data_IF_824738002641
#
_entry.id   IF_824738002641
#
_cell.length_a   1.000
_cell.length_b   1.000
_cell.length_c   1.000
_cell.angle_alpha   90.00
_cell.angle_beta   90.00
_cell.angle_gamma   90.00
#
_symmetry.space_group_name_H-M   'P 1'
#
loop_
_entity.id
_entity.type
_entity.pdbx_description
1 polymer ?
#
# COMPACT_ATOMS: atom_id res chain seq x y z
N UNK A 1 -9.84 -26.19 20.36
CA UNK A 1 -10.93 -25.91 19.48
C UNK A 1 -10.47 -27.03 17.90
N UNK A 2 -11.13 -27.64 17.83
CA UNK A 2 -11.05 -28.78 16.23
C UNK A 2 -11.16 -28.15 14.92
N UNK A 3 -10.26 -28.50 14.08
CA UNK A 3 -10.35 -27.87 12.89
C UNK A 3 -11.48 -27.67 12.20
N UNK A 4 -12.84 -28.41 12.57
CA UNK A 4 -13.81 -28.21 12.18
C UNK A 4 -15.00 -26.50 12.51
N UNK A 5 -14.73 -27.01 14.14
CA UNK A 5 -15.24 -25.84 15.09
C UNK A 5 -14.45 -24.31 14.26
N UNK A 6 -12.80 -24.67 13.73
CA UNK A 6 -11.84 -23.21 13.42
C UNK A 6 -12.59 -23.31 12.20
N UNK A 7 -13.05 -24.07 11.59
CA UNK A 7 -13.82 -23.55 9.82
C UNK A 7 -15.07 -23.11 10.42
N UNK A 8 -15.96 -23.21 10.96
CA UNK A 8 -17.20 -22.48 11.12
C UNK A 8 -17.00 -21.37 12.01
N UNK A 9 -15.85 -21.36 13.24
CA UNK A 9 -16.15 -20.02 13.61
C UNK A 9 -15.16 -18.86 12.29
N UNK A 10 -14.26 -19.07 11.66
CA UNK A 10 -13.68 -18.63 10.34
C UNK A 10 -14.71 -18.45 10.00
N UNK A 11 -15.81 -18.79 9.48
CA UNK A 11 -17.00 -18.51 8.56
C UNK A 11 -18.15 -17.74 9.02
N UNK A 12 -17.88 -17.34 10.40
CA UNK A 12 -18.93 -16.64 10.99
C UNK A 12 -18.20 -14.45 10.57
N UNK A 13 -17.12 -14.85 9.73
CA UNK A 13 -16.44 -13.28 9.15
C UNK A 13 -16.46 -12.97 7.59
N UNK A 14 -16.43 -11.58 7.46
CA UNK A 14 -16.28 -11.23 6.18
C UNK A 14 -14.62 -11.14 5.78
N UNK A 15 -14.09 -12.14 5.10
CA UNK A 15 -12.29 -12.44 4.65
C UNK A 15 -12.02 -11.63 3.58
N UNK A 16 -11.77 -11.02 2.95
CA UNK A 16 -11.01 -10.56 1.23
C UNK A 16 -9.70 -11.67 1.01
N UNK A 17 -9.14 -11.73 1.80
CA UNK A 17 -8.00 -12.53 1.65
C UNK A 17 -8.50 -14.09 2.01
N UNK A 18 -7.96 -15.19 1.98
CA UNK A 18 -7.81 -16.28 1.90
C UNK A 18 -6.48 -16.57 3.09
N UNK A 19 -6.63 -17.04 4.54
CA UNK A 19 -5.21 -16.58 5.70
C UNK A 19 -5.31 -17.86 6.11
N UNK A 20 -4.13 -18.55 5.75
CA UNK A 20 -4.04 -20.51 6.45
C UNK A 20 -3.85 -19.73 7.70
N UNK A 21 -4.87 -20.58 8.84
CA UNK A 21 -4.95 -20.33 10.30
C UNK A 21 -4.06 -21.84 10.82
N UNK A 22 -4.14 -23.24 10.06
CA UNK A 22 -3.52 -24.34 9.95
C UNK A 22 -3.47 -24.78 8.96
N UNK A 23 -2.15 -26.25 9.37
CA UNK A 23 -2.57 -27.02 7.84
C UNK A 23 -3.46 -27.38 7.14
N UNK A 24 -4.85 -27.61 7.41
CA UNK A 24 -5.82 -27.88 7.04
C UNK A 24 -7.25 -26.93 6.93
N UNK A 25 -6.53 -25.68 7.40
CA UNK A 25 -7.85 -24.68 7.43
C UNK A 25 -7.59 -23.07 7.38
N UNK A 26 -8.06 -22.69 5.92
CA UNK A 26 -7.59 -21.68 5.48
C UNK A 26 -8.89 -20.57 5.08
N UNK A 27 -9.30 -19.36 5.85
CA UNK A 27 -10.21 -18.33 6.11
C UNK A 27 -11.11 -18.19 4.43
N UNK A 28 -12.48 -18.70 4.14
CA UNK A 28 -13.26 -18.40 3.30
C UNK A 28 -13.05 -17.11 2.48
N UNK A 29 -11.63 -16.52 2.09
CA UNK A 29 -11.31 -15.14 1.64
C UNK A 29 -11.63 -15.30 -0.02
N UNK A 30 -12.13 -13.85 -0.50
CA UNK A 30 -12.60 -14.09 -1.75
C UNK A 30 -11.40 -14.07 -3.09
N UNK A 31 -9.95 -13.40 -2.38
CA UNK A 31 -8.43 -13.66 -2.96
C UNK A 31 -7.85 -14.99 -2.69
N UNK A 32 -7.50 -15.87 -3.60
CA UNK A 32 -7.34 -17.00 -3.35
C UNK A 32 -5.64 -16.92 -2.20
N UNK A 33 -5.48 -18.21 -1.69
CA UNK A 33 -3.96 -18.20 -1.06
C UNK A 33 -3.00 -17.92 -2.21
N UNK A 34 -1.91 -17.71 -1.61
CA UNK A 34 -0.78 -17.73 -2.77
C UNK A 34 -0.43 -16.73 -3.70
N UNK A 35 -2.08 -16.32 -3.99
CA UNK A 35 -1.25 -15.51 -5.52
C UNK A 35 -1.57 -14.45 -5.51
N UNK A 36 -1.28 -13.94 -4.55
CA UNK A 36 -1.49 -12.11 -4.39
C UNK A 36 0.45 -11.87 -3.85
N UNK A 37 0.60 -12.95 -2.99
CA UNK A 37 2.66 -12.20 -2.53
C UNK A 37 3.28 -12.44 -3.45
N UNK A 38 3.18 -13.54 -4.30
CA UNK A 38 4.35 -13.89 -5.22
C UNK A 38 3.92 -12.60 -6.03
N UNK A 39 3.32 -11.84 -6.58
CA UNK A 39 3.30 -10.89 -7.68
C UNK A 39 3.33 -9.37 -6.89
N UNK A 40 3.61 -9.33 -5.56
CA UNK A 40 3.80 -8.35 -5.01
C UNK A 40 5.53 -7.93 -4.75
N UNK A 41 6.07 -9.45 -5.22
CA UNK A 41 7.59 -9.07 -5.15
C UNK A 41 7.79 -8.66 -3.52
N UNK A 42 7.52 -9.13 -2.40
CA UNK A 42 7.26 -9.05 -1.27
C UNK A 42 8.97 -10.30 -0.87
N UNK A 43 9.54 -9.80 -0.10
CA UNK A 43 11.14 -10.80 -0.02
C UNK A 43 9.97 -11.88 0.89
N UNK A 44 11.00 -13.59 0.52
CA UNK A 44 10.81 -14.53 1.02
C UNK A 44 11.47 -14.08 2.52
N UNK A 45 12.57 -13.74 2.80
CA UNK A 45 13.23 -13.60 4.14
C UNK A 45 13.34 -12.14 4.34
N UNK A 46 13.23 -11.84 5.44
CA UNK A 46 12.20 -10.32 6.20
C UNK A 46 13.14 -10.27 7.86
N UNK A 47 13.85 -11.25 7.95
CA UNK A 47 14.95 -11.29 8.74
C UNK A 47 15.74 -9.67 8.93
N UNK A 48 15.30 -9.49 10.40
CA UNK A 48 16.54 -7.62 10.42
C UNK A 48 15.65 -6.81 9.73
N UNK A 49 14.06 -7.07 9.00
CA UNK A 49 13.30 -5.76 8.32
C UNK A 49 12.07 -5.57 9.68
N UNK A 50 12.05 -4.44 9.66
CA UNK A 50 10.42 -4.01 10.14
C UNK A 50 9.95 -3.89 9.15
N UNK A 51 8.53 -4.19 9.14
CA UNK A 51 7.22 -3.99 8.18
C UNK A 51 6.37 -2.99 8.56
N UNK A 52 5.55 -2.38 8.10
CA UNK A 52 4.69 -1.41 8.43
C UNK A 52 3.42 -1.72 6.81
N UNK A 53 2.26 -2.27 7.37
CA UNK A 53 1.06 -2.71 6.64
C UNK A 53 0.02 -1.77 6.54
N UNK A 54 -0.12 -0.57 5.67
CA UNK A 54 -1.16 0.33 5.66
C UNK A 54 -2.00 -0.11 5.10
N UNK A 55 -3.47 -0.50 5.32
CA UNK A 55 -4.92 -0.52 5.23
C UNK A 55 -4.84 -2.24 4.93
N UNK A 56 -4.52 -2.52 5.90
CA UNK A 56 -4.07 -4.14 6.06
C UNK A 56 -5.75 -5.06 6.19
N UNK A 57 -6.57 -4.40 5.78
CA UNK A 57 -7.81 -4.83 6.08
C UNK A 57 -7.64 -6.31 6.98
N UNK A 58 -8.00 -7.32 6.86
CA UNK A 58 -7.71 -8.72 7.66
C UNK A 58 -6.41 -9.22 7.71
N UNK A 59 -5.06 -8.26 7.69
CA UNK A 59 -3.75 -8.61 8.10
C UNK A 59 -3.24 -9.78 6.99
N UNK A 60 -3.62 -10.06 6.14
CA UNK A 60 -2.91 -11.52 5.15
C UNK A 60 -1.42 -10.85 5.12
N UNK A 61 -0.87 -9.93 4.58
CA UNK A 61 0.46 -9.31 4.31
C UNK A 61 0.73 -9.48 5.48
N UNK A 62 0.63 -8.52 6.16
CA UNK A 62 1.14 -8.34 7.71
C UNK A 62 1.68 -9.68 8.54
N UNK A 63 0.78 -11.03 8.77
CA UNK A 63 0.87 -12.09 8.70
C UNK A 63 1.88 -13.24 7.76
N UNK A 64 1.63 -12.91 6.68
CA UNK A 64 2.96 -12.96 5.92
C UNK A 64 4.56 -12.78 5.83
N UNK A 65 4.60 -11.45 6.38
CA UNK A 65 5.22 -11.19 6.53
C UNK A 65 6.07 -10.96 7.79
N UNK A 66 5.32 -11.34 9.34
CA UNK A 66 5.52 -11.93 10.40
C UNK A 66 6.43 -13.57 9.87
N UNK A 67 5.63 -14.05 9.35
CA UNK A 67 5.90 -15.71 8.71
C UNK A 67 6.98 -15.59 8.17
N UNK A 68 7.43 -14.71 7.45
CA UNK A 68 9.00 -14.47 6.77
C UNK A 68 10.15 -14.32 7.89
N UNK A 69 9.91 -14.06 9.36
CA UNK A 69 10.30 -13.47 10.10
C UNK A 69 10.94 -11.89 10.01
N UNK A 70 10.17 -11.19 9.81
CA UNK A 70 10.17 -9.79 9.90
C UNK A 70 10.43 -9.42 11.69
N UNK A 71 11.23 -8.34 11.63
CA UNK A 71 11.65 -7.85 13.35
C UNK A 71 10.25 -7.36 14.16
N UNK A 72 9.76 -6.52 13.27
CA UNK A 72 8.52 -5.90 13.80
C UNK A 72 7.64 -5.60 12.34
N UNK A 73 6.21 -6.34 12.61
CA UNK A 73 5.70 -5.65 11.88
C UNK A 73 4.53 -4.98 12.50
N UNK A 74 3.75 -3.97 11.61
CA UNK A 74 2.67 -3.16 12.19
C UNK A 74 1.90 -3.21 11.03
N UNK A 75 0.46 -3.28 11.63
CA UNK A 75 -0.87 -3.63 10.33
C UNK A 75 -1.45 -2.47 11.02
N UNK A 76 -1.51 -1.45 9.71
CA UNK A 76 -2.58 -0.09 10.62
C UNK A 76 -3.97 -0.41 9.55
N UNK A 77 -5.06 0.30 9.74
CA UNK A 77 -5.70 0.55 9.02
C UNK A 77 -6.81 1.18 10.03
N UNK A 78 -8.30 1.88 9.64
CA UNK A 78 -9.04 2.45 10.20
C UNK A 78 -10.25 1.81 10.50
N UNK A 79 -10.37 0.23 10.23
CA UNK A 79 -10.89 -0.11 10.81
C UNK A 79 -12.47 0.04 10.87
N UNK A 80 -13.60 0.90 9.82
CA UNK A 80 -14.51 1.51 10.27
C UNK A 80 -15.83 0.42 9.43
N UNK A 81 -15.18 -0.40 9.18
CA UNK A 81 -15.65 -1.55 8.42
C UNK A 81 -15.34 -3.13 9.43
N UNK A 82 -15.96 -4.18 8.68
CA UNK A 82 -15.73 -5.16 9.17
C UNK A 82 -14.59 -6.26 8.74
N UNK A 83 -13.74 -5.74 8.52
CA UNK A 83 -11.89 -6.10 8.51
C UNK A 83 -11.74 -6.45 9.94
N UNK A 84 -11.66 -5.70 10.77
CA UNK A 84 -11.06 -5.49 12.33
C UNK A 84 -11.29 -6.75 13.06
N UNK A 85 -12.78 -7.60 12.86
CA UNK A 85 -13.31 -8.66 13.80
C UNK A 85 -12.34 -9.90 12.80
N UNK A 86 -12.21 -10.13 11.52
CA UNK A 86 -11.52 -11.07 10.91
C UNK A 86 -9.86 -11.04 11.09
N UNK A 87 -9.49 -9.80 11.19
CA UNK A 87 -8.03 -9.51 12.11
C UNK A 87 -7.56 -10.05 13.22
N UNK A 88 -8.53 -9.84 14.03
CA UNK A 88 -8.34 -9.86 15.15
C UNK A 88 -8.66 -11.76 16.17
N UNK A 89 -9.34 -12.24 14.80
CA UNK A 89 -10.19 -13.65 15.05
C UNK A 89 -8.41 -14.65 13.85
N UNK A 90 -7.77 -13.62 13.42
CA UNK A 90 -6.86 -14.51 12.60
C UNK A 90 -5.56 -14.26 13.29
N UNK A 91 -5.48 -13.06 14.17
CA UNK A 91 -4.16 -12.84 14.66
C UNK A 91 -4.58 -13.80 16.02
N UNK A 92 -5.39 -13.72 16.85
CA UNK A 92 -5.45 -14.96 18.28
C UNK A 92 -5.02 -16.26 17.83
N UNK A 93 -5.83 -16.59 16.91
CA UNK A 93 -5.54 -18.34 15.90
C UNK A 93 -4.18 -18.56 15.62
N UNK A 94 -3.09 -17.52 15.05
CA UNK A 94 -2.05 -17.38 14.76
C UNK A 94 -1.10 -17.44 15.83
N UNK A 95 -1.38 -16.84 17.17
CA UNK A 95 -0.47 -16.55 18.29
C UNK A 95 0.32 -15.58 17.40
N UNK A 96 -0.14 -14.29 16.57
CA UNK A 96 0.75 -13.28 16.04
C UNK A 96 0.96 -12.17 17.00
N UNK A 97 2.23 -11.74 16.72
CA UNK A 97 3.42 -10.42 17.26
C UNK A 97 2.55 -9.39 16.62
N UNK A 98 2.06 -9.52 15.38
CA UNK A 98 1.74 -8.40 14.54
C UNK A 98 1.30 -7.22 15.30
N UNK A 99 1.61 -6.09 15.40
CA UNK A 99 1.19 -4.52 16.62
C UNK A 99 -0.15 -4.22 15.82
N UNK A 100 -1.20 -3.97 15.81
CA UNK A 100 -2.43 -3.65 15.70
C UNK A 100 -2.45 -1.54 15.89
N UNK A 101 -2.52 -1.15 14.74
CA UNK A 101 -2.77 0.44 14.56
C UNK A 101 -3.42 0.70 13.88
N UNK A 102 -4.28 1.10 14.61
CA UNK A 102 -5.82 2.00 14.35
C UNK A 102 -5.57 3.28 13.98
N UNK A 103 -5.13 3.97 12.62
CA UNK A 103 -4.82 4.80 12.31
C UNK A 103 -5.68 5.12 10.79
N UNK A 104 -6.12 6.21 10.46
CA UNK A 104 -6.03 6.56 8.98
C UNK A 104 -4.53 7.27 8.49
N UNK A 105 -4.63 6.16 7.33
CA UNK A 105 -3.26 6.96 6.42
C UNK A 105 -2.72 8.10 6.81
N UNK A 106 -3.55 9.30 6.72
CA UNK A 106 -3.60 10.57 6.36
C UNK A 106 -2.78 11.36 7.93
N UNK A 107 -3.04 10.15 9.20
CA UNK A 107 -3.11 10.59 10.18
C UNK A 107 -1.45 9.69 10.59
N UNK A 108 -0.91 8.95 9.49
CA UNK A 108 0.26 8.49 10.03
C UNK A 108 1.57 9.45 10.17
N UNK A 109 2.23 9.20 11.58
CA UNK A 109 3.49 10.15 11.28
C UNK A 109 4.19 8.95 11.87
N UNK A 110 5.38 9.19 12.03
CA UNK A 110 6.85 8.66 12.18
C UNK A 110 6.93 8.97 13.82
N UNK A 111 6.57 9.63 14.71
CA UNK A 111 6.94 9.79 16.01
C UNK A 111 5.91 8.88 16.94
N UNK A 112 5.04 8.59 16.26
CA UNK A 112 4.47 7.42 16.95
C UNK A 112 4.47 6.28 16.09
N UNK A 113 4.22 6.50 15.22
CA UNK A 113 4.36 4.60 14.46
C UNK A 113 5.52 4.33 14.28
N UNK A 114 6.32 5.34 13.99
CA UNK A 114 7.84 4.47 13.69
C UNK A 114 8.31 4.88 11.97
N UNK A 115 9.58 4.43 12.15
CA UNK A 115 10.13 4.28 10.37
C UNK A 115 10.45 3.11 10.72
N UNK A 116 10.35 2.62 9.22
CA UNK A 116 10.05 1.09 8.76
C UNK A 116 11.26 0.70 7.66
N UNK A 117 11.78 -0.33 7.24
CA UNK A 117 12.39 -1.00 6.04
C UNK A 117 11.80 -1.39 5.29
N UNK A 118 10.58 -1.72 5.21
CA UNK A 118 9.82 -1.97 4.19
C UNK A 118 8.40 -1.51 4.55
N UNK A 119 7.25 -0.98 3.94
CA UNK A 119 6.01 -0.38 3.62
C UNK A 119 5.45 -1.22 2.75
N UNK A 120 4.12 -1.50 3.48
CA UNK A 120 3.12 -2.19 2.27
C UNK A 120 1.94 -1.03 2.15
N UNK A 121 1.63 -0.69 0.78
CA UNK A 121 0.56 -0.08 0.33
C UNK A 121 -0.55 -0.62 -0.43
N UNK A 122 -1.07 -2.00 -0.18
CA UNK A 122 -1.49 -2.58 -1.33
C UNK A 122 -3.11 -2.49 -1.33
N UNK A 123 -3.10 -2.11 -2.45
CA UNK A 123 -4.99 -1.96 -2.89
C UNK A 123 -5.57 -0.42 -1.82
N UNK A 124 -5.30 0.23 -1.82
CA UNK A 124 -5.35 1.30 -0.56
C UNK A 124 -5.31 2.56 -1.68
N UNK A 125 -4.42 2.77 -2.83
CA UNK A 125 -4.38 4.43 -2.92
C UNK A 125 -5.42 4.73 -3.74
N UNK A 126 -6.21 3.64 -4.78
CA UNK A 126 -7.48 4.52 -5.39
C UNK A 126 -9.03 4.57 -4.70
N UNK A 127 -8.95 4.18 -3.48
CA UNK A 127 -9.66 4.52 -2.75
C UNK A 127 -9.39 6.23 -1.62
N UNK A 128 -8.69 6.29 -1.78
CA UNK A 128 -8.24 7.72 -1.71
C UNK A 128 -8.54 8.93 -1.86
N UNK A 129 -9.44 9.91 -1.35
CA UNK A 129 -9.56 11.11 -1.70
C UNK A 129 -8.32 12.29 -2.15
N UNK A 130 -7.30 11.65 -1.13
CA UNK A 130 -6.05 12.95 -1.25
C UNK A 130 -4.70 11.81 -1.35
N UNK A 131 -4.17 11.34 -2.62
CA UNK A 131 -3.82 10.35 -2.66
C UNK A 131 -1.92 10.63 -2.59
N UNK A 132 -2.42 12.02 -3.26
CA UNK A 132 -0.51 12.80 -2.57
C UNK A 132 -0.59 12.77 -1.39
N UNK A 133 -1.21 12.99 -0.65
CA UNK A 133 -1.05 13.45 1.19
C UNK A 133 -0.37 11.63 1.42
N UNK A 134 -1.84 10.71 1.44
CA UNK A 134 -1.07 9.63 1.84
C UNK A 134 0.34 8.79 1.49
N UNK A 135 0.50 9.18 -0.21
CA UNK A 135 2.02 8.94 -0.13
C UNK A 135 2.90 9.82 0.39
N UNK A 136 2.84 11.04 1.08
CA UNK A 136 3.86 11.40 1.84
C UNK A 136 3.90 10.66 3.30
N UNK A 137 2.30 10.75 3.60
CA UNK A 137 2.59 9.94 5.04
C UNK A 137 3.47 8.41 4.89
N UNK A 138 2.88 7.59 4.00
CA UNK A 138 3.96 6.22 4.13
C UNK A 138 5.34 6.60 3.58
N UNK A 139 5.92 7.98 2.96
CA UNK A 139 7.03 8.06 2.78
C UNK A 139 8.10 8.71 3.78
N UNK A 140 7.07 9.80 5.07
CA UNK A 140 7.56 9.71 6.40
C UNK A 140 8.14 8.56 6.95
N UNK A 141 6.88 7.93 7.38
CA UNK A 141 7.29 6.75 7.82
C UNK A 141 8.29 5.41 7.71
N UNK A 142 8.86 5.94 5.75
CA UNK A 142 9.57 4.62 5.58
C UNK A 142 11.32 5.26 5.95
N UNK A 143 12.30 4.67 6.46
CA UNK A 143 13.40 4.83 6.46
C UNK A 143 14.10 5.18 5.27
N UNK A 144 15.26 6.23 5.62
CA UNK A 144 16.33 6.29 4.15
C UNK A 144 16.82 4.65 3.71
N UNK A 145 16.69 4.56 2.55
CA UNK A 145 16.90 3.15 1.53
C UNK A 145 16.26 1.96 1.71
N UNK A 146 15.25 2.32 2.50
CA UNK A 146 13.99 1.46 2.75
C UNK A 146 13.11 1.52 1.70
N UNK A 147 12.61 0.27 1.50
CA UNK A 147 11.42 -0.10 0.31
C UNK A 147 10.12 0.26 0.83
N UNK A 148 8.96 0.85 -0.62
CA UNK A 148 7.85 1.14 -0.36
C UNK A 148 7.01 0.21 -1.55
N UNK A 149 6.20 -0.28 -1.33
CA UNK A 149 5.30 -1.46 -2.64
C UNK A 149 4.00 -0.86 -2.30
N UNK A 150 3.78 -0.51 -3.68
CA UNK A 150 2.30 -0.04 -3.83
C UNK A 150 1.83 -0.90 -4.93
N UNK A 151 0.49 -1.61 -4.21
CA UNK A 151 -0.23 -2.06 -5.49
C UNK A 151 -1.74 -0.60 -5.86
N UNK A 152 -2.53 -0.79 -7.36
CA UNK A 152 -3.25 0.37 -7.27
C UNK A 152 -3.76 -0.19 -8.99
N UNK A 153 -5.13 -0.23 -8.43
CA UNK A 153 -6.02 0.00 -10.07
C UNK A 153 -5.11 1.05 -10.97
N UNK A 154 -5.05 0.59 -12.49
CA UNK A 154 -4.55 1.61 -12.94
C UNK A 154 -5.50 1.86 -14.12
N UNK A 155 -5.60 3.27 -14.93
CA UNK A 155 -6.17 3.04 -16.18
C UNK A 155 -5.71 2.43 -17.55
N UNK A 156 -6.43 1.47 -18.00
CA UNK A 156 -6.35 0.39 -19.23
C UNK A 156 -5.90 1.38 -20.30
N UNK A 157 -6.80 2.30 -20.49
CA UNK A 157 -6.78 3.18 -21.48
C UNK A 157 -5.65 3.68 -21.87
N UNK A 158 -5.24 4.59 -20.81
CA UNK A 158 -3.93 5.72 -21.10
C UNK A 158 -2.00 4.90 -20.48
N UNK A 159 -2.43 3.40 -20.31
CA UNK A 159 -1.53 2.85 -19.16
C UNK A 159 -0.29 2.85 -20.25
N UNK A 160 -0.25 2.99 -21.33
CA UNK A 160 0.76 3.22 -22.32
C UNK A 160 1.87 4.85 -22.57
N UNK A 161 0.77 5.75 -22.24
CA UNK A 161 1.03 7.31 -22.22
C UNK A 161 2.22 7.89 -21.19
N UNK A 162 2.76 8.27 -21.14
CA UNK A 162 3.61 8.40 -20.76
C UNK A 162 3.83 10.24 -20.19
N UNK A 163 2.92 10.85 -20.47
CA UNK A 163 2.06 11.58 -19.87
C UNK A 163 1.24 11.13 -18.56
N UNK A 164 1.30 11.60 -16.88
CA UNK A 164 0.68 11.51 -16.07
C UNK A 164 -0.84 11.88 -16.17
N UNK A 165 -1.54 10.79 -15.74
CA UNK A 165 -3.30 10.76 -16.17
C UNK A 165 -3.99 10.05 -15.02
N UNK A 166 -5.10 10.83 -14.29
CA UNK A 166 -6.02 10.24 -13.43
C UNK A 166 -7.55 10.68 -13.81
N UNK A 167 -8.02 9.24 -13.70
CA UNK A 167 -9.04 9.23 -13.93
C UNK A 167 -9.81 9.18 -12.85
N UNK A 168 -10.99 10.63 -12.54
CA UNK A 168 -11.76 10.58 -11.22
C UNK A 168 -12.87 9.87 -11.44
N UNK A 169 -13.38 8.87 -10.50
CA UNK A 169 -14.74 8.08 -10.65
C UNK A 169 -15.61 8.98 -9.35
N UNK A 170 -16.31 9.49 -9.96
CA UNK A 170 -17.65 10.09 -8.82
C UNK A 170 -18.82 9.29 -8.09
N UNK A 171 -18.82 7.64 -8.80
CA UNK A 171 -19.56 6.90 -8.45
C UNK A 171 -18.82 5.41 -8.54
N UNK A 172 -20.01 4.13 -8.77
CA UNK A 172 -19.48 2.93 -8.91
C UNK A 172 -18.72 2.76 -10.25
N UNK A 173 -18.33 3.57 -11.00
CA UNK A 173 -18.03 3.23 -12.38
C UNK A 173 -16.67 2.00 -12.60
N UNK A 174 -16.26 1.54 -12.02
CA UNK A 174 -15.09 0.89 -11.11
C UNK A 174 -15.31 -0.17 -10.26
N UNK A 175 -15.65 -1.54 -11.30
CA UNK A 175 -16.05 -3.21 -10.00
C UNK A 175 -17.23 -2.75 -9.23
N UNK A 176 -17.96 -2.03 -9.53
CA UNK A 176 -19.37 -1.59 -9.02
C UNK A 176 -19.00 -1.05 -7.41
N UNK A 177 -17.71 -0.28 -7.29
CA UNK A 177 -17.08 0.05 -6.05
C UNK A 177 -17.39 1.82 -5.96
N UNK A 178 -18.28 1.95 -4.91
CA UNK A 178 -17.97 3.21 -4.79
C UNK A 178 -17.50 4.39 -4.46
N UNK A 179 -16.20 3.66 -3.37
CA UNK A 179 -14.77 3.63 -3.26
C UNK A 179 -14.17 4.41 -3.80
N UNK A 180 -13.87 3.49 -5.12
CA UNK A 180 -12.68 3.53 -5.93
C UNK A 180 -12.89 5.09 -6.33
N UNK A 181 -12.23 6.12 -6.20
CA UNK A 181 -11.81 7.88 -6.91
C UNK A 181 -10.68 8.21 -7.60
N UNK A 182 -9.91 6.62 -7.94
CA UNK A 182 -9.06 7.57 -9.09
C UNK A 182 -8.73 6.35 -9.96
N UNK A 183 -8.30 6.56 -11.33
CA UNK A 183 -7.57 5.33 -11.58
C UNK A 183 -6.36 6.08 -12.41
N UNK A 184 -5.18 6.25 -12.00
CA UNK A 184 -4.25 6.73 -12.53
C UNK A 184 -3.41 5.83 -13.63
N UNK A 185 -2.47 6.17 -14.45
CA UNK A 185 -1.88 5.57 -15.54
C UNK A 185 -0.46 5.04 -14.48
N UNK A 186 -0.31 4.43 -15.06
CA UNK A 186 1.45 4.23 -14.57
C UNK A 186 2.41 5.44 -14.20
N UNK A 187 2.23 5.85 -15.47
CA UNK A 187 3.24 7.43 -15.49
C UNK A 187 2.64 8.13 -14.05
N UNK A 188 1.56 8.26 -14.17
CA UNK A 188 1.10 9.24 -12.99
C UNK A 188 1.12 8.67 -11.32
N UNK A 189 1.09 7.31 -11.59
CA UNK A 189 1.87 6.66 -10.08
C UNK A 189 3.40 6.86 -10.01
N UNK A 190 3.86 6.34 -11.17
CA UNK A 190 5.71 6.83 -10.55
C UNK A 190 6.19 7.85 -10.59
N UNK A 191 5.18 9.27 -10.85
CA UNK A 191 5.31 10.62 -10.43
C UNK A 191 5.13 11.32 -9.24
N UNK A 192 3.66 10.73 -9.12
CA UNK A 192 3.40 10.90 -7.69
C UNK A 192 4.13 10.54 -6.33
N UNK A 193 4.65 9.13 -6.58
CA UNK A 193 5.67 8.61 -5.57
C UNK A 193 6.86 9.31 -5.35
N UNK A 194 7.73 9.74 -6.53
CA UNK A 194 8.62 10.74 -7.45
C UNK A 194 8.29 11.91 -6.62
N UNK A 195 7.70 12.43 -6.14
CA UNK A 195 7.03 13.82 -5.85
C UNK A 195 6.45 13.63 -4.33
N UNK A 196 6.52 12.62 -3.56
CA UNK A 196 6.11 12.45 -2.26
C UNK A 196 7.04 11.94 -1.35
N UNK A 197 8.21 12.46 -1.41
CA UNK A 197 8.90 12.09 -0.44
C UNK A 197 10.55 11.40 -1.01
N UNK A 198 10.82 12.18 -2.13
CA UNK A 198 12.02 11.04 -3.03
C UNK A 198 11.96 10.08 -3.02
N UNK A 199 10.77 9.18 -3.63
CA UNK A 199 11.15 7.87 -3.61
C UNK A 199 11.54 7.74 -5.01
N UNK A 200 12.11 7.27 -5.47
CA UNK A 200 12.37 6.41 -6.56
C UNK A 200 11.81 4.60 -7.02
N UNK A 201 10.95 5.50 -8.48
CA UNK A 201 10.40 4.09 -8.49
C UNK A 201 11.39 3.29 -9.03
N UNK A 202 11.88 1.51 -8.71
CA UNK A 202 12.85 1.04 -9.41
C UNK A 202 11.93 -0.20 -10.05
N UNK A 203 10.96 -0.66 -10.36
CA UNK A 203 10.27 -1.50 -10.53
C UNK A 203 9.07 -1.64 -10.83
N UNK A 204 7.87 -1.90 -11.99
CA UNK A 204 6.51 -1.55 -12.22
C UNK A 204 6.30 -2.82 -13.04
N UNK A 205 5.14 -3.38 -11.97
CA UNK A 205 4.78 -4.94 -12.60
C UNK A 205 3.27 -5.11 -12.80
N UNK A 206 2.81 -5.27 -13.52
CA UNK A 206 1.42 -5.75 -14.54
C UNK A 206 0.24 -6.73 -13.66
N UNK A 207 -0.29 -6.45 -13.26
CA UNK A 207 -0.81 -7.31 -12.82
C UNK A 207 -1.53 -8.62 -14.06
N UNK A 208 -2.22 -9.77 -13.73
CA UNK A 208 -3.09 -10.54 -14.63
C UNK A 208 -4.31 -9.96 -15.43
N UNK A 209 -5.19 -9.15 -14.12
CA UNK A 209 -6.01 -8.54 -14.73
C UNK A 209 -5.96 -7.04 -15.71
N UNK A 210 -4.30 -6.98 -15.83
CA UNK A 210 -3.99 -5.95 -16.89
C UNK A 210 -4.56 -4.29 -16.30
N UNK A 211 -5.83 -4.63 -15.09
CA UNK A 211 -6.13 -3.04 -14.43
C UNK A 211 -5.64 -3.01 -13.57
N UNK A 212 -4.18 -3.38 -12.54
CA UNK A 212 -4.05 -3.08 -11.44
C UNK A 212 -2.01 -3.25 -11.49
N UNK A 213 -1.49 -2.77 -11.27
CA UNK A 213 0.06 -2.86 -10.79
C UNK A 213 1.03 -2.88 -9.97
N UNK A 214 1.96 -2.82 -9.07
CA UNK A 214 2.76 -3.17 -7.90
C UNK A 214 3.85 -2.45 -8.97
N UNK A 215 4.08 -1.33 -7.43
CA UNK A 215 5.19 -0.42 -7.75
C UNK A 215 6.04 -0.61 -6.65
N UNK A 216 7.41 -0.59 -6.89
CA UNK A 216 8.48 -0.73 -5.93
C UNK A 216 9.30 0.58 -6.22
N UNK A 217 9.06 1.14 -4.70
CA UNK A 217 10.16 2.37 -4.70
C UNK A 217 11.34 2.24 -3.65
N UNK A 218 12.62 2.71 -3.74
CA UNK A 218 13.23 3.19 -2.75
C UNK A 218 13.09 4.46 -2.12
N UNK A 219 13.19 4.83 -0.71
CA UNK A 219 13.49 6.61 -0.25
C UNK A 219 15.01 6.31 -0.34
N UNK A 220 15.23 7.57 -0.68
CA UNK A 220 16.36 8.51 -0.87
C UNK A 220 16.93 9.08 0.21
N UNK A 221 17.88 9.21 0.44
CA UNK A 221 19.08 9.88 2.12
C UNK A 221 17.87 11.14 2.02
N UNK A 222 17.76 11.49 3.32
CA UNK A 222 17.71 12.69 3.96
C UNK A 222 18.30 13.89 3.27
N UNK A 223 19.66 14.04 3.01
CA UNK A 223 19.99 14.95 2.50
C UNK A 223 19.53 14.97 0.99
N UNK A 224 19.50 13.42 -0.09
CA UNK A 224 19.19 13.83 -1.43
C UNK A 224 17.58 14.48 -1.22
N UNK A 225 17.03 13.99 -0.61
CA UNK A 225 15.27 14.70 -0.21
C UNK A 225 15.61 15.77 -0.23
N UNK A 226 16.47 16.32 0.95
CA UNK A 226 16.47 17.87 0.51
C UNK A 226 17.39 18.71 -0.33
N UNK A 227 17.69 18.24 -0.84
CA UNK A 227 18.42 18.90 -2.36
C UNK A 227 17.68 18.68 -3.38
N UNK A 228 16.99 17.82 -3.47
CA UNK A 228 15.53 17.71 -4.27
C UNK A 228 14.48 18.69 -4.39
N UNK A 229 13.91 18.88 -3.16
CA UNK A 229 12.88 19.70 -2.91
C UNK A 229 13.70 21.18 -2.80
N UNK A 230 14.87 21.46 -2.58
CA UNK A 230 15.31 23.05 -2.90
C UNK A 230 15.55 23.33 -4.43
N UNK A 231 15.93 22.25 -5.35
CA UNK A 231 15.76 22.54 -6.36
C UNK A 231 14.46 22.27 -7.26
N UNK A 232 13.70 21.68 -7.08
CA UNK A 232 12.24 21.60 -7.56
C UNK A 232 11.65 22.91 -6.79
N UNK A 233 12.24 23.90 -5.85
CA UNK A 233 11.46 24.96 -5.36
C UNK A 233 11.83 25.67 -6.13
N UNK A 234 13.05 25.98 -6.51
CA UNK A 234 13.90 26.64 -7.40
C UNK A 234 13.27 26.97 -8.62
N UNK A 235 13.10 25.55 -9.34
CA UNK A 235 12.60 25.14 -11.33
C UNK A 235 11.03 25.66 -10.94
N UNK A 236 10.29 25.18 -9.98
CA UNK A 236 8.78 26.03 -10.18
C UNK A 236 8.81 27.59 -9.71
N UNK A 237 9.49 28.17 -8.72
CA UNK A 237 9.42 29.30 -8.96
C UNK A 237 9.88 29.91 -9.94
N UNK A 238 10.82 29.63 -10.83
CA UNK A 238 11.27 29.94 -11.76
C UNK A 238 10.30 30.26 -13.31
N UNK A 239 9.58 29.04 -12.94
CA UNK A 239 8.56 28.97 -13.93
C UNK A 239 7.10 29.97 -13.96
N UNK A 240 6.97 30.36 -12.42
CA UNK A 240 6.03 30.80 -12.17
C UNK A 240 6.31 31.73 -12.42
N UNK A 241 7.39 32.59 -11.94
CA UNK A 241 7.48 34.19 -11.93
C UNK A 241 8.31 34.90 -13.47
N UNK A 242 9.11 33.76 -13.76
CA UNK A 242 10.07 34.38 -14.71
C UNK A 242 9.70 33.33 -15.88
N UNK A 243 9.04 32.44 -16.31
CA UNK A 243 8.43 31.80 -17.40
C UNK A 243 7.49 32.70 -18.16
N UNK A 244 7.70 32.65 -19.89
CA UNK A 244 6.58 33.50 -20.89
C UNK A 244 5.44 33.00 -20.10
N UNK A 245 4.46 33.35 -20.13
CA UNK A 245 3.33 33.21 -20.22
C UNK A 245 2.53 33.05 -21.12
N UNK A 246 1.67 31.53 -21.09
CA UNK A 246 1.00 31.22 -22.51
C UNK A 246 0.46 31.96 -22.92
N UNK A 247 0.79 32.51 -24.10
CA UNK A 247 -0.45 33.35 -24.82
C UNK A 247 0.22 34.85 -24.86
N UNK A 248 1.53 34.94 -25.19
CA UNK A 248 1.82 36.51 -25.53
C UNK A 248 2.78 35.86 -26.92
#
# INVERSE_FOLDING_TARGET
MTDNELREAAGQFFWWHSIRLRDNVVTPGISGENAAISVMGIPDDLTGVSVLDVGCWDGYYSFECEKRGADRVVASDIWETSGRDAFDFAHHELDSKVEPLESSVYDLDPDYAGRFDLVLFLGVLYHLKHPLLALEKIASCTKPGGRIIVDTIIDIKSQLNLQPVMIFHPGSEVSDDPTTWWSPNPAAVAMMLGASGCLEVTNVTRLYSGNRSVFHAIKASDAECEERARQEYKDRHRQIFYGPWPGK
#
